data_IF_224670972456
#
_entry.id   IF_224670972456
#
_cell.length_a   1.000
_cell.length_b   1.000
_cell.length_c   1.000
_cell.angle_alpha   90.00
_cell.angle_beta   90.00
_cell.angle_gamma   90.00
#
_symmetry.space_group_name_H-M   'P 1'
#
loop_
_entity.id
_entity.type
_entity.pdbx_description
1 polymer ?
#
# COMPACT_ATOMS: atom_id res chain seq x y z
N UNK A 1 -9.92 21.94 8.61
CA UNK A 1 -9.71 23.16 7.79
C UNK A 1 -9.55 23.14 6.08
N UNK A 2 -8.59 22.15 5.74
CA UNK A 2 -7.96 22.21 4.70
C UNK A 2 -9.14 21.09 3.74
N UNK A 3 -9.91 20.03 4.51
CA UNK A 3 -10.41 18.64 4.46
C UNK A 3 -11.47 19.17 3.92
N UNK A 4 -12.10 20.34 4.87
CA UNK A 4 -13.47 20.57 4.90
C UNK A 4 -13.28 21.34 3.83
N UNK A 5 -12.78 22.61 3.38
CA UNK A 5 -12.97 23.06 2.17
C UNK A 5 -12.88 22.44 0.59
N UNK A 6 -12.19 21.30 0.51
CA UNK A 6 -11.99 19.97 -0.62
C UNK A 6 -13.50 19.28 -0.28
N UNK A 7 -14.15 19.16 0.66
CA UNK A 7 -15.34 18.49 0.88
C UNK A 7 -16.64 19.12 0.49
N UNK A 8 -16.49 20.72 1.10
CA UNK A 8 -18.18 21.38 0.60
C UNK A 8 -17.91 21.63 -0.68
N UNK A 9 -17.30 21.48 -2.18
CA UNK A 9 -17.64 21.42 -3.45
C UNK A 9 -17.74 20.31 -4.33
N UNK A 10 -18.07 19.38 -3.53
CA UNK A 10 -18.33 18.16 -4.10
C UNK A 10 -19.81 17.61 -3.76
N UNK A 11 -20.60 17.20 -4.40
CA UNK A 11 -21.98 16.49 -3.96
C UNK A 11 -21.74 15.28 -3.45
N UNK A 12 -22.70 14.87 -2.94
CA UNK A 12 -22.53 13.91 -1.60
C UNK A 12 -21.61 12.97 -1.94
N UNK A 13 -22.32 12.08 -3.38
CA UNK A 13 -21.69 10.73 -3.59
C UNK A 13 -19.93 10.91 -4.08
N UNK A 14 -19.19 12.03 -4.62
CA UNK A 14 -18.00 12.63 -4.49
C UNK A 14 -17.38 12.51 -3.06
N UNK A 15 -17.92 13.01 -2.15
CA UNK A 15 -17.93 12.66 -0.97
C UNK A 15 -17.67 11.43 -0.48
N UNK A 16 -18.40 10.30 -0.18
CA UNK A 16 -18.50 9.37 -0.09
C UNK A 16 -17.64 8.07 -1.09
N UNK A 17 -17.05 8.78 -2.16
CA UNK A 17 -16.00 8.26 -3.25
C UNK A 17 -14.65 8.61 -2.39
N UNK A 18 -14.35 9.71 -2.62
CA UNK A 18 -13.25 10.37 -1.50
C UNK A 18 -13.05 9.67 -0.17
N UNK A 19 -13.76 9.54 0.69
CA UNK A 19 -13.87 8.61 1.83
C UNK A 19 -13.75 7.28 1.66
N UNK A 20 -14.05 6.52 0.77
CA UNK A 20 -13.56 5.06 0.72
C UNK A 20 -12.13 5.49 -0.36
N UNK A 21 -11.27 5.96 -1.21
CA UNK A 21 -10.35 6.11 -1.33
C UNK A 21 -9.53 6.60 -0.24
N UNK A 22 -10.10 7.32 0.90
CA UNK A 22 -8.87 7.59 1.55
C UNK A 22 -8.59 6.37 2.83
N UNK A 23 -9.69 5.61 3.14
CA UNK A 23 -9.95 4.52 3.73
C UNK A 23 -8.71 3.37 3.37
N UNK A 24 -8.93 3.38 2.02
CA UNK A 24 -7.91 2.69 1.10
C UNK A 24 -6.58 2.37 1.29
N UNK A 25 -6.37 4.02 1.24
CA UNK A 25 -4.92 4.68 1.32
C UNK A 25 -4.56 3.85 2.90
N UNK A 26 -5.14 4.15 3.66
CA UNK A 26 -4.19 3.78 5.09
C UNK A 26 -4.27 2.49 5.10
N UNK A 27 -5.22 2.32 4.15
CA UNK A 27 -5.04 0.15 4.33
C UNK A 27 -3.83 -0.27 3.44
N UNK A 28 -3.93 0.23 2.49
CA UNK A 28 -2.48 0.14 1.68
C UNK A 28 -1.19 0.30 2.45
N UNK A 29 -0.95 1.57 3.25
CA UNK A 29 0.34 1.82 4.20
C UNK A 29 1.02 0.81 5.05
N UNK A 30 0.14 0.18 5.31
CA UNK A 30 0.80 -0.76 5.94
C UNK A 30 1.76 -2.22 4.85
N UNK A 31 0.85 -2.19 3.68
CA UNK A 31 1.31 -3.32 3.05
C UNK A 31 2.15 -2.63 2.47
N UNK A 32 2.79 -1.50 2.06
CA UNK A 32 3.77 -0.66 1.24
C UNK A 32 4.88 -0.69 2.34
N UNK A 33 4.81 -0.07 3.58
CA UNK A 33 6.11 -0.47 4.66
C UNK A 33 6.37 -1.71 5.17
N UNK A 34 5.73 -2.54 4.78
CA UNK A 34 5.77 -3.85 6.25
C UNK A 34 6.87 -4.69 5.80
N UNK A 35 7.29 -4.48 4.91
CA UNK A 35 8.53 -5.26 4.57
C UNK A 35 10.03 -4.44 5.06
N UNK A 36 9.81 -2.95 4.66
CA UNK A 36 10.48 -2.37 5.24
C UNK A 36 11.14 -2.37 6.53
N UNK A 37 9.44 -2.00 7.14
CA UNK A 37 9.41 -2.09 8.89
C UNK A 37 10.43 -3.32 9.42
N UNK A 38 9.97 -5.19 9.05
CA UNK A 38 10.06 -5.36 9.17
C UNK A 38 12.07 -5.98 9.35
N UNK A 39 12.13 -5.63 7.37
CA UNK A 39 13.87 -5.73 7.79
C UNK A 39 14.73 -4.27 8.37
N UNK A 40 14.04 -3.46 8.79
CA UNK A 40 14.86 -2.61 9.63
C UNK A 40 14.53 -2.74 11.17
N UNK A 41 13.76 -2.98 11.44
CA UNK A 41 13.87 -3.96 12.97
C UNK A 41 14.74 -5.10 12.94
N UNK A 42 15.05 -6.02 12.12
CA UNK A 42 15.54 -6.79 12.28
C UNK A 42 17.35 -6.66 12.37
N UNK A 43 17.41 -5.34 11.21
CA UNK A 43 18.81 -5.16 11.28
C UNK A 43 19.11 -4.70 12.47
N UNK A 44 17.98 -3.46 13.13
CA UNK A 44 18.46 -2.70 14.20
C UNK A 44 18.97 -3.59 15.75
N UNK A 45 18.20 -5.05 15.45
CA UNK A 45 18.42 -5.89 16.35
C UNK A 45 19.59 -6.88 16.50
N UNK A 46 19.86 -6.82 15.33
CA UNK A 46 21.02 -7.86 15.30
C UNK A 46 20.63 -9.67 14.92
N UNK A 47 19.17 -9.39 14.44
CA UNK A 47 18.69 -11.11 14.47
C UNK A 47 18.55 -11.07 12.86
N UNK A 48 18.85 -10.32 12.08
CA UNK A 48 18.62 -10.58 10.62
C UNK A 48 19.11 -11.72 10.18
N UNK A 49 20.48 -12.25 10.86
CA UNK A 49 20.84 -13.77 10.66
C UNK A 49 19.85 -14.61 10.25
N UNK A 50 19.41 -14.97 11.83
CA UNK A 50 18.22 -16.25 11.57
C UNK A 50 16.97 -16.05 11.22
N UNK A 51 16.54 -14.83 10.43
CA UNK A 51 15.36 -14.35 9.61
C UNK A 51 15.93 -15.33 8.40
N UNK A 52 17.59 -14.85 7.89
CA UNK A 52 17.76 -15.66 6.58
C UNK A 52 18.33 -17.28 6.85
N UNK A 53 18.33 -17.37 7.40
CA UNK A 53 18.71 -19.14 8.26
C UNK A 53 17.41 -20.01 7.51
N UNK A 54 16.58 -19.54 7.70
CA UNK A 54 15.57 -20.40 7.81
C UNK A 54 14.78 -19.76 6.27
N UNK A 55 14.92 -21.26 5.37
CA UNK A 55 14.31 -21.12 3.85
C UNK A 55 12.97 -20.60 3.81
N UNK A 56 13.06 -19.46 3.00
CA UNK A 56 11.63 -18.42 2.82
C UNK A 56 11.39 -17.79 4.31
N UNK A 57 11.63 -18.11 5.32
CA UNK A 57 11.47 -17.46 6.93
C UNK A 57 11.18 -15.69 5.97
N UNK A 58 11.95 -14.81 5.76
CA UNK A 58 11.42 -13.47 5.23
C UNK A 58 10.17 -13.23 4.65
N UNK A 59 10.01 -13.93 3.81
CA UNK A 59 8.61 -13.82 3.12
C UNK A 59 7.60 -14.57 3.97
N UNK A 60 7.64 -15.45 4.41
CA UNK A 60 7.00 -16.06 5.45
C UNK A 60 6.70 -15.08 6.62
N UNK A 61 7.44 -14.56 7.02
CA UNK A 61 7.27 -13.35 8.00
C UNK A 61 6.48 -12.22 7.49
N UNK A 62 6.68 -12.03 6.15
CA UNK A 62 6.37 -10.98 5.70
C UNK A 62 4.78 -11.43 5.52
N UNK A 63 4.40 -12.28 5.21
CA UNK A 63 2.89 -12.34 4.91
C UNK A 63 2.00 -12.77 6.23
N UNK A 64 3.10 -13.11 7.53
CA UNK A 64 2.05 -13.03 8.59
C UNK A 64 1.89 -11.71 9.26
N UNK A 65 2.98 -11.34 9.00
CA UNK A 65 2.86 -9.62 9.46
C UNK A 65 1.51 -9.15 9.00
N UNK A 66 1.93 -9.13 7.66
CA UNK A 66 0.63 -8.51 6.83
C UNK A 66 -0.91 -8.78 7.00
N UNK A 67 -0.92 -10.00 6.95
CA UNK A 67 -2.31 -10.82 7.93
C UNK A 67 -2.36 -10.04 9.26
N UNK A 68 -1.47 -10.00 10.34
CA UNK A 68 -1.49 -9.40 11.34
C UNK A 68 -1.92 -8.26 11.30
N UNK A 69 -1.22 -7.24 10.45
CA UNK A 69 -1.73 -5.78 9.92
C UNK A 69 -3.12 -5.61 9.81
N UNK A 70 -3.82 -6.45 8.78
CA UNK A 70 -5.34 -6.30 8.57
C UNK A 70 -6.28 -6.60 9.61
N UNK A 71 -5.99 -7.58 10.49
CA UNK A 71 -6.62 -7.79 11.66
C UNK A 71 -6.39 -6.55 12.69
N UNK A 72 -5.00 -5.93 13.07
CA UNK A 72 -5.16 -4.56 13.90
C UNK A 72 -5.97 -3.67 13.12
N UNK A 73 -5.71 -3.73 11.64
CA UNK A 73 -6.63 -2.78 11.01
C UNK A 73 -8.16 -2.75 11.11
N UNK A 74 -8.80 -4.16 10.92
CA UNK A 74 -9.89 -4.27 11.25
C UNK A 74 -10.54 -4.25 12.55
N UNK A 75 -9.47 -4.25 13.76
CA UNK A 75 -10.05 -3.94 15.11
C UNK A 75 -10.00 -2.32 14.92
N UNK A 76 -9.19 -1.46 14.13
CA UNK A 76 -9.19 0.15 14.43
C UNK A 76 -10.37 0.66 13.69
N UNK A 77 -10.95 -0.06 12.54
CA UNK A 77 -11.51 0.62 11.18
C UNK A 77 -12.96 0.72 12.29
N UNK A 78 -13.72 0.03 13.18
CA UNK A 78 -14.83 0.61 13.83
C UNK A 78 -14.71 2.27 13.88
N UNK A 79 -13.43 2.44 14.95
CA UNK A 79 -13.36 3.52 15.52
C UNK A 79 -13.24 4.62 14.57
N UNK A 80 -12.90 4.33 13.24
CA UNK A 80 -12.24 5.70 12.15
C UNK A 80 -13.88 5.47 11.79
N UNK A 81 -14.60 4.62 11.43
CA UNK A 81 -16.33 4.39 10.34
C UNK A 81 -17.17 5.18 11.52
N UNK A 82 -17.23 5.01 12.67
CA UNK A 82 -18.62 5.42 13.75
C UNK A 82 -18.39 6.66 14.07
N UNK A 83 -17.33 7.49 13.98
CA UNK A 83 -17.29 9.41 14.08
C UNK A 83 -17.90 10.25 12.49
N UNK A 84 -17.37 9.05 10.96
CA UNK A 84 -17.83 9.34 9.95
C UNK A 84 -19.21 8.95 9.63
N UNK A 85 -19.73 8.05 10.26
CA UNK A 85 -21.05 7.82 10.33
C UNK A 85 -22.34 9.15 10.85
N UNK A 86 -21.33 9.70 11.29
CA UNK A 86 -22.60 10.73 12.45
C UNK A 86 -22.75 12.07 11.33
N UNK A 87 -21.09 12.09 10.38
CA UNK A 87 -21.56 12.99 9.30
C UNK A 87 -22.56 12.14 8.53
N UNK A 88 -23.39 12.94 7.85
CA UNK A 88 -24.26 12.19 7.15
C UNK A 88 -23.74 11.61 5.27
N UNK A 89 -22.73 11.46 5.45
CA UNK A 89 -21.99 11.17 4.00
C UNK A 89 -21.17 10.15 4.04
N UNK A 90 -21.34 9.02 4.95
CA UNK A 90 -21.17 7.79 5.04
C UNK A 90 -21.83 6.40 4.42
N UNK A 91 -21.66 6.21 3.57
CA UNK A 91 -22.43 4.60 2.73
C UNK A 91 -21.55 3.62 3.16
N UNK A 92 -21.78 2.78 3.91
CA UNK A 92 -21.54 1.49 4.72
C UNK A 92 -21.66 0.11 3.17
N UNK A 93 -22.79 1.01 2.26
CA UNK A 93 -23.07 0.21 1.24
C UNK A 93 -22.05 0.36 -0.12
N UNK A 94 -21.62 1.26 -0.20
CA UNK A 94 -20.49 1.96 -0.86
C UNK A 94 -19.17 1.54 -0.54
N UNK A 95 -18.52 1.18 0.81
CA UNK A 95 -17.49 0.49 1.26
C UNK A 95 -17.72 -1.20 0.63
N UNK A 96 -18.43 -1.86 1.19
CA UNK A 96 -18.74 -3.23 1.09
C UNK A 96 -18.37 -3.28 -0.38
N UNK A 97 -19.37 -2.88 -1.56
CA UNK A 97 -18.93 -2.88 -2.91
C UNK A 97 -17.56 -2.86 -2.93
N UNK A 98 -16.94 -1.99 -2.47
CA UNK A 98 -15.18 -1.93 -3.35
C UNK A 98 -14.84 -2.42 -2.40
N UNK A 99 -14.92 -3.71 -0.90
CA UNK A 99 -14.18 -4.35 -1.08
C UNK A 99 -13.05 -5.00 -1.78
N UNK A 100 -13.72 -6.12 -2.62
CA UNK A 100 -12.91 -6.79 -3.42
C UNK A 100 -11.78 -5.34 -3.84
N UNK A 101 -12.20 -4.59 -4.91
CA UNK A 101 -10.97 -3.84 -5.72
C UNK A 101 -10.11 -3.38 -4.50
N UNK A 102 -10.15 -3.04 -3.26
CA UNK A 102 -9.17 -2.86 -2.51
C UNK A 102 -8.76 -3.95 -2.19
N UNK A 103 -9.11 -4.75 -1.51
CA UNK A 103 -8.26 -6.71 -1.62
C UNK A 103 -6.90 -6.22 -2.23
N UNK A 104 -7.50 -6.36 -3.82
CA UNK A 104 -6.67 -6.55 -5.17
C UNK A 104 -5.69 -5.56 -4.86
N UNK A 105 -5.97 -4.14 -4.68
CA UNK A 105 -5.02 -2.76 -4.41
C UNK A 105 -3.95 -3.52 -3.77
N UNK A 106 -4.79 -3.75 -2.10
CA UNK A 106 -3.52 -4.17 -1.42
C UNK A 106 -2.32 -5.28 -1.44
N UNK A 107 -3.14 -6.01 -2.57
CA UNK A 107 -1.87 -6.84 -2.51
C UNK A 107 -0.90 -6.71 -3.61
N UNK A 108 -1.10 -5.66 -4.30
CA UNK A 108 -0.22 -5.04 -5.42
C UNK A 108 0.82 -3.79 -4.48
N UNK A 109 -0.15 -3.58 -3.63
CA UNK A 109 0.90 -2.39 -2.36
C UNK A 109 1.97 -3.26 -2.12
N UNK A 110 1.81 -4.85 -1.50
CA UNK A 110 2.62 -5.58 -0.85
C UNK A 110 3.20 -5.78 -2.09
N UNK A 111 3.38 -5.95 -3.07
CA UNK A 111 4.41 -6.29 -4.24
C UNK A 111 5.51 -4.79 -4.34
N UNK A 112 4.91 -3.32 -4.35
CA UNK A 112 5.54 -2.56 -4.15
C UNK A 112 6.39 -2.40 -3.15
N UNK A 113 5.67 -2.29 -1.74
CA UNK A 113 6.00 -2.91 -0.48
C UNK A 113 7.57 -3.70 -0.48
N UNK A 114 7.58 -4.64 -0.95
CA UNK A 114 8.65 -5.75 -1.64
C UNK A 114 9.79 -5.46 -2.63
N UNK A 115 9.69 -3.90 -2.81
CA UNK A 115 10.92 -3.49 -4.05
C UNK A 115 11.06 -2.68 -2.93
N UNK A 116 10.64 -1.96 -2.53
CA UNK A 116 11.08 -0.94 -1.28
C UNK A 116 11.92 -1.64 -0.13
N UNK A 117 11.37 -2.35 0.09
CA UNK A 117 11.98 -3.46 1.43
C UNK A 117 13.31 -4.07 0.83
N UNK A 118 13.63 -4.67 -0.05
CA UNK A 118 14.36 -5.04 -0.68
C UNK A 118 15.56 -4.05 -0.56
N UNK A 119 15.38 -2.94 -1.63
CA UNK A 119 16.18 -1.96 -1.38
C UNK A 119 17.53 -1.79 0.56
N UNK A 120 16.56 -2.30 1.47
CA UNK A 120 17.06 -1.87 2.71
C UNK A 120 18.45 -2.74 2.78
N UNK A 121 17.91 -4.21 1.90
CA UNK A 121 19.17 -4.61 2.23
C UNK A 121 20.57 -4.29 1.17
N UNK A 122 20.60 -3.55 0.56
CA UNK A 122 21.18 -3.04 -0.48
C UNK A 122 21.88 -1.54 0.49
N UNK A 123 20.92 -0.62 1.20
CA UNK A 123 21.25 0.43 0.87
C UNK A 123 20.55 0.79 2.51
N UNK A 124 21.54 1.19 3.76
CA UNK A 124 21.60 1.65 4.94
C UNK A 124 20.73 2.59 5.57
N UNK A 125 20.38 3.43 4.16
CA UNK A 125 19.75 4.19 4.67
C UNK A 125 18.29 4.69 3.62
N UNK A 126 17.79 4.04 3.82
CA UNK A 126 16.22 4.24 2.53
C UNK A 126 15.09 4.43 3.21
N UNK A 127 14.85 4.82 4.54
CA UNK A 127 14.08 5.28 5.54
C UNK A 127 13.31 6.71 4.42
N UNK A 128 13.88 7.45 4.02
CA UNK A 128 13.41 8.52 3.13
C UNK A 128 13.10 8.10 1.76
N UNK A 129 13.47 7.25 1.41
CA UNK A 129 12.57 6.47 -0.07
C UNK A 129 11.54 6.28 0.30
N UNK A 130 11.47 5.37 1.33
CA UNK A 130 10.36 4.58 1.58
C UNK A 130 9.11 5.61 2.24
N UNK A 131 9.38 6.41 3.00
CA UNK A 131 8.53 7.95 3.47
C UNK A 131 8.01 8.64 2.34
N UNK A 132 8.87 9.35 1.43
CA UNK A 132 8.34 9.76 0.32
C UNK A 132 7.48 8.96 -0.67
N UNK A 133 7.37 8.22 -0.67
CA UNK A 133 7.11 6.20 -1.80
C UNK A 133 5.71 6.81 -0.82
N UNK A 134 5.48 6.53 0.20
CA UNK A 134 4.41 6.87 1.19
C UNK A 134 3.50 8.03 0.92
N UNK A 135 4.30 9.14 1.12
CA UNK A 135 3.48 10.51 0.77
C UNK A 135 2.88 10.79 -0.57
N UNK A 136 3.59 9.91 -1.43
CA UNK A 136 3.34 10.31 -2.71
C UNK A 136 1.99 9.14 -3.45
N UNK A 137 1.97 8.07 -2.48
CA UNK A 137 1.16 6.86 -3.06
C UNK A 137 -0.35 7.64 -2.22
N UNK A 138 0.07 8.28 -1.11
CA UNK A 138 -1.43 8.93 -0.03
C UNK A 138 -2.12 9.92 -0.59
N UNK A 139 -1.04 11.01 -1.50
CA UNK A 139 -1.46 12.28 -2.07
C UNK A 139 -1.92 11.70 -3.89
N UNK A 140 -1.92 10.92 -4.15
CA UNK A 140 -2.04 10.34 -6.02
C UNK A 140 -3.87 9.76 -5.51
N UNK A 141 -3.72 9.06 -4.12
CA UNK A 141 -5.21 8.56 -3.66
C UNK A 141 -6.09 9.66 -3.25
N UNK A 142 -5.69 10.41 -2.95
CA UNK A 142 -6.53 11.51 -2.57
C UNK A 142 -6.90 12.24 -3.83
N UNK A 143 -6.67 12.09 -4.82
CA UNK A 143 -6.62 12.74 -6.00
C UNK A 143 -6.61 14.31 -6.27
N UNK A 144 -4.97 14.28 -5.13
CA UNK A 144 -4.91 16.02 -4.99
C UNK A 144 -3.52 15.63 -5.99
N UNK A 145 -4.14 16.74 -7.25
CA UNK A 145 -3.25 16.75 -7.99
C UNK A 145 -3.19 16.14 -9.86
N UNK A 146 -4.05 14.85 -9.64
CA UNK A 146 -4.37 14.24 -10.73
C UNK A 146 -4.97 14.51 -12.32
N UNK A 147 -4.27 15.94 -12.47
CA UNK A 147 -4.77 16.55 -13.36
C UNK A 147 -4.55 15.49 -14.79
N UNK A 148 -5.06 16.26 -15.80
CA UNK A 148 -4.38 15.66 -17.18
C UNK A 148 -3.16 15.93 -17.58
N UNK A 149 -2.27 14.38 -17.52
CA UNK A 149 -0.81 14.71 -17.52
C UNK A 149 0.10 13.41 -17.25
N UNK A 150 1.20 13.76 -17.35
CA UNK A 150 1.98 12.69 -16.82
C UNK A 150 1.92 12.09 -15.23
N UNK A 151 1.86 13.38 -14.06
CA UNK A 151 0.85 12.36 -12.64
C UNK A 151 -0.15 11.45 -13.00
N UNK A 152 -1.59 11.32 -13.86
CA UNK A 152 -2.48 10.77 -14.07
C UNK A 152 -1.95 9.49 -14.33
N UNK A 153 -1.26 9.67 -15.32
CA UNK A 153 -0.32 8.18 -16.23
C UNK A 153 0.80 7.42 -15.36
N UNK A 154 1.16 8.30 -14.16
CA UNK A 154 1.91 7.74 -13.04
C UNK A 154 1.05 6.78 -12.36
N UNK A 155 -0.04 7.66 -11.65
CA UNK A 155 -0.55 7.42 -10.82
C UNK A 155 -1.47 5.92 -11.33
N UNK A 156 -1.85 6.19 -12.86
CA UNK A 156 -2.39 4.31 -13.25
C UNK A 156 -1.32 3.24 -13.27
N UNK A 157 -0.26 3.42 -12.81
CA UNK A 157 0.57 2.32 -13.15
C UNK A 157 0.88 1.91 -11.40
N UNK A 158 0.13 2.77 -10.65
CA UNK A 158 0.11 2.37 -8.67
C UNK A 158 -1.17 1.23 -8.90
N UNK A 159 -1.35 0.64 -8.04
CA UNK A 159 -2.47 0.34 -7.95
C UNK A 159 -3.44 0.80 -7.13
N UNK A 160 -2.36 1.33 -6.04
CA UNK A 160 -3.61 2.93 -5.22
C UNK A 160 -3.84 3.94 -6.16
N UNK A 161 -3.50 4.46 -7.33
CA UNK A 161 -3.25 5.44 -7.79
C UNK A 161 -4.67 5.02 -9.12
N UNK A 162 -4.34 3.81 -9.63
CA UNK A 162 -5.26 3.03 -10.89
C UNK A 162 -6.65 2.75 -9.95
N UNK A 163 -6.65 2.26 -8.57
CA UNK A 163 -7.84 2.55 -7.89
C UNK A 163 -8.68 3.84 -8.01
N UNK A 164 -7.78 4.93 -7.33
CA UNK A 164 -8.56 6.41 -6.93
C UNK A 164 -9.03 7.04 -8.62
N UNK A 165 -7.92 6.64 -10.00
CA UNK A 165 -8.88 7.07 -10.87
C UNK A 165 -9.99 6.40 -11.55
N UNK A 166 -9.89 4.90 -11.18
CA UNK A 166 -11.12 4.16 -11.83
C UNK A 166 -12.30 4.78 -10.72
N UNK A 167 -12.38 4.81 -9.88
CA UNK A 167 -13.77 5.21 -8.52
C UNK A 167 -13.54 6.60 -9.21
N UNK A 168 -12.54 8.05 -9.47
CA UNK A 168 -13.01 9.65 -9.82
C UNK A 168 -13.82 9.23 -10.83
N UNK A 169 -14.04 8.09 -12.11
CA UNK A 169 -14.27 8.16 -13.28
C UNK A 169 -15.77 7.10 -13.24
N UNK A 170 -16.21 6.89 -11.87
CA UNK A 170 -17.54 6.47 -11.60
C UNK A 170 -17.86 4.76 -12.24
N UNK A 171 -16.30 4.31 -12.52
CA UNK A 171 -16.42 2.84 -12.41
C UNK A 171 -17.30 2.01 -11.77
N UNK A 172 -18.00 1.08 -12.11
CA UNK A 172 -18.75 -0.03 -11.54
C UNK A 172 -17.56 -0.88 -10.84
N UNK A 173 -17.26 -1.58 -9.39
CA UNK A 173 -16.59 -2.18 -8.50
C UNK A 173 -15.89 -3.36 -9.84
N UNK A 174 -17.02 -4.04 -10.16
CA UNK A 174 -17.14 -5.15 -10.42
C UNK A 174 -15.68 -5.30 -12.21
N UNK A 175 -16.08 -3.76 -13.20
CA UNK A 175 -15.11 -3.83 -13.80
C UNK A 175 -13.80 -3.49 -13.66
N UNK A 176 -13.19 -2.71 -12.27
CA UNK A 176 -12.62 -2.44 -11.57
C UNK A 176 -11.37 -3.90 -11.38
N UNK A 177 -12.07 -4.69 -11.24
CA UNK A 177 -11.06 -5.96 -9.91
C UNK A 177 -10.05 -6.38 -11.50
N UNK A 178 -10.36 -6.82 -12.52
CA UNK A 178 -9.63 -7.42 -13.34
C UNK A 178 -7.91 -6.39 -13.92
N UNK A 179 -7.94 -4.70 -14.56
CA UNK A 179 -7.12 -4.14 -14.25
C UNK A 179 -6.29 -3.87 -12.92
N UNK A 180 -6.80 -4.41 -11.82
CA UNK A 180 -6.38 -4.05 -10.29
C UNK A 180 -5.63 -5.87 -10.46
N UNK A 181 -6.32 -6.65 -10.54
CA UNK A 181 -5.49 -7.92 -10.75
C UNK A 181 -4.55 -7.87 -11.42
N UNK A 182 -4.24 -7.47 -12.40
CA UNK A 182 -3.52 -7.90 -13.52
C UNK A 182 -2.34 -6.86 -13.13
N UNK A 183 -2.66 -5.30 -12.59
CA UNK A 183 -1.20 -4.17 -12.09
C UNK A 183 -0.75 -4.76 -10.78
N UNK A 184 -1.40 -5.64 -9.53
CA UNK A 184 -0.75 -6.15 -8.45
C UNK A 184 0.10 -7.44 -8.91
N UNK A 185 -0.31 -7.80 -9.90
CA UNK A 185 0.19 -9.41 -10.21
C UNK A 185 1.43 -9.31 -11.03
N UNK A 186 1.46 -7.54 -11.71
CA UNK A 186 2.65 -7.45 -12.39
C UNK A 186 3.75 -7.04 -10.97
N UNK A 187 3.07 -6.47 -9.95
CA UNK A 187 3.95 -5.57 -8.92
C UNK A 187 4.66 -6.60 -8.18
N UNK A 188 3.69 -7.71 -7.61
CA UNK A 188 4.44 -8.87 -6.66
C UNK A 188 4.90 -9.56 -7.84
N UNK A 189 5.15 -9.85 -9.30
CA UNK A 189 6.06 -10.22 -9.95
C UNK A 189 7.31 -9.42 -9.75
N UNK A 190 7.27 -8.29 -9.81
CA UNK A 190 8.47 -7.68 -9.74
C UNK A 190 9.04 -7.27 -8.33
N UNK A 191 8.16 -7.54 -7.16
CA UNK A 191 9.00 -7.37 -5.99
C UNK A 191 9.49 -8.74 -5.71
N UNK A 192 8.74 -9.88 -6.16
CA UNK A 192 9.40 -11.23 -5.58
C UNK A 192 10.95 -11.17 -6.60
N UNK A 193 11.35 -10.79 -7.52
CA UNK A 193 12.26 -10.65 -8.62
C UNK A 193 13.33 -9.67 -7.86
N UNK A 194 13.11 -8.42 -7.89
CA UNK A 194 13.76 -7.42 -6.63
C UNK A 194 14.12 -8.32 -5.46
N UNK A 195 13.54 -8.79 -4.93
CA UNK A 195 13.59 -9.61 -3.61
C UNK A 195 14.78 -10.87 -3.77
N UNK A 196 14.32 -11.53 -4.55
CA UNK A 196 15.30 -12.87 -4.69
C UNK A 196 16.92 -12.11 -5.48
N UNK A 197 16.85 -10.91 -6.21
CA UNK A 197 17.93 -10.68 -6.79
C UNK A 197 18.99 -10.34 -5.35
N UNK A 198 18.17 -9.08 -4.58
CA UNK A 198 18.77 -8.45 -3.52
C UNK A 198 19.24 -9.61 -2.54
N UNK A 199 18.69 -10.12 -2.50
CA UNK A 199 19.17 -12.14 -1.01
C UNK A 199 20.29 -12.09 -2.09
N UNK A 200 20.07 -13.09 -2.94
CA UNK A 200 21.25 -13.51 -3.74
C UNK A 200 22.50 -12.51 -3.41
N UNK A 201 22.44 -11.85 -4.01
CA UNK A 201 23.36 -10.45 -3.93
C UNK A 201 24.04 -10.13 -2.23
N UNK A 202 23.26 -10.04 -1.67
CA UNK A 202 23.55 -9.80 0.00
C UNK A 202 24.28 -11.09 0.24
N UNK A 203 23.87 -12.68 0.01
CA UNK A 203 24.24 -13.44 0.66
C UNK A 203 25.93 -13.39 -0.03
N UNK A 204 25.82 -12.66 -1.51
CA UNK A 204 27.59 -12.97 -1.82
C UNK A 204 28.72 -12.35 -1.63
N UNK A 205 27.47 -10.86 -1.09
CA UNK A 205 28.92 -9.71 -0.75
C UNK A 205 29.01 -10.13 1.19
N UNK A 206 28.23 -11.03 1.63
CA UNK A 206 28.51 -10.67 3.44
C UNK A 206 27.72 -9.78 4.01
N UNK A 207 26.99 -9.26 3.37
CA UNK A 207 26.13 -7.77 4.19
C UNK A 207 25.57 -8.10 5.14
N UNK A 208 24.89 -9.30 5.36
CA UNK A 208 24.59 -9.82 6.63
C UNK A 208 25.08 -10.18 7.99
N UNK A 209 26.79 -10.37 7.56
CA UNK A 209 27.47 -10.72 8.59
C UNK A 209 28.25 -9.49 8.92
N UNK A 210 28.53 -8.23 8.60
CA UNK A 210 29.03 -7.22 8.99
C UNK A 210 28.15 -6.11 9.80
N UNK A 211 28.87 -6.38 10.69
CA UNK A 211 28.10 -5.43 12.18
C UNK A 211 29.61 -4.48 11.87
#
# INVERSE_FOLDING_TARGET
LLIERVLENAGDMAIATRQVMFISSVLALPALQGLYRMLSEELSSGTAETLFQVDKGPLVALIARDVSSVSSMALILPFVLVPMRFSRCFDMSLYVRYTAPILMMRLGMLGMGTILGSLTLMFRKTAAVVNVSSIIMVTTSLGVGIGKGFLNSFAMMTPNGLLAVMMQNGRKPSSMILPLALVSALWIALGLMAYNFTIRRAKRFGFLISN
#
